data_IF_122084340486
#
_entry.id   IF_122084340486
#
_cell.length_a   1.000
_cell.length_b   1.000
_cell.length_c   1.000
_cell.angle_alpha   90.00
_cell.angle_beta   90.00
_cell.angle_gamma   90.00
#
_symmetry.space_group_name_H-M   'P 1'
#
loop_
_entity.id
_entity.type
_entity.pdbx_description
1 polymer ?
#
# COMPACT_ATOMS: atom_id res chain seq x y z
N UNK A 1 -2.06 -20.08 -4.85
CA UNK A 1 -3.14 -18.46 -4.81
C UNK A 1 -2.18 -17.67 -4.58
N UNK A 2 -1.88 -16.74 -4.56
CA UNK A 2 -1.57 -15.34 -3.65
C UNK A 2 -2.86 -14.74 -3.00
N UNK A 3 -3.23 -14.90 -1.39
CA UNK A 3 -3.77 -14.76 -0.96
C UNK A 3 -4.15 -13.14 -0.65
N UNK A 4 -4.65 -12.44 -0.50
CA UNK A 4 -4.90 -10.94 0.15
C UNK A 4 -5.42 -11.01 1.50
N UNK A 5 -4.57 -10.54 1.96
CA UNK A 5 -4.53 -10.55 3.83
C UNK A 5 -6.01 -8.91 3.80
N UNK A 6 -6.24 -8.46 2.97
CA UNK A 6 -7.37 -7.36 2.93
C UNK A 6 -9.04 -8.07 3.41
N UNK A 7 -9.45 -7.07 4.13
CA UNK A 7 -10.89 -7.43 4.89
C UNK A 7 -11.55 -7.02 3.27
N UNK A 8 -12.88 -7.74 3.09
CA UNK A 8 -13.28 -7.76 2.17
C UNK A 8 -13.94 -6.50 1.73
N UNK A 9 -14.13 -5.36 2.41
CA UNK A 9 -14.39 -3.76 2.15
C UNK A 9 -13.27 -3.40 1.57
N UNK A 10 -11.94 -3.78 1.74
CA UNK A 10 -10.77 -2.88 1.38
C UNK A 10 -10.51 -3.62 -0.16
N UNK A 11 -10.78 -5.05 -0.57
CA UNK A 11 -11.06 -5.60 -1.56
C UNK A 11 -12.47 -4.73 -2.63
N UNK A 12 -13.19 -4.64 -1.92
CA UNK A 12 -14.49 -4.33 -2.72
C UNK A 12 -14.22 -2.61 -3.04
N UNK A 13 -13.30 -2.19 -2.39
CA UNK A 13 -13.11 -0.86 -2.71
C UNK A 13 -12.87 -0.36 -3.82
N UNK A 14 -13.84 0.40 -4.85
CA UNK A 14 -13.36 1.40 -5.78
C UNK A 14 -12.78 2.14 -6.20
N UNK A 15 -11.21 2.55 -6.42
CA UNK A 15 -10.60 3.98 -6.12
C UNK A 15 -11.48 5.06 -6.86
N UNK A 16 -11.29 6.19 -6.56
CA UNK A 16 -11.98 7.57 -6.93
C UNK A 16 -11.88 8.10 -8.07
N UNK A 17 -12.88 8.17 -8.89
CA UNK A 17 -12.76 8.38 -9.94
C UNK A 17 -12.00 9.94 -10.32
N UNK A 18 -10.58 9.24 -11.64
CA UNK A 18 -9.44 10.26 -11.98
C UNK A 18 -7.99 9.61 -10.77
N UNK A 19 -8.59 9.05 -9.84
CA UNK A 19 -7.30 8.31 -8.96
C UNK A 19 -6.30 7.77 -10.14
N UNK A 20 -4.91 8.23 -9.59
CA UNK A 20 -3.49 8.11 -10.73
C UNK A 20 -2.78 7.33 -9.27
N UNK A 21 -2.56 6.03 -9.30
CA UNK A 21 -1.34 5.33 -8.69
C UNK A 21 0.11 6.27 -8.46
N UNK A 22 0.47 6.74 -7.03
CA UNK A 22 1.36 7.55 -7.21
C UNK A 22 2.71 6.75 -7.89
N UNK A 23 3.81 7.11 -8.06
CA UNK A 23 5.28 6.68 -8.52
C UNK A 23 5.90 6.51 -6.89
N UNK A 24 5.97 4.99 -6.54
CA UNK A 24 6.60 5.14 -5.72
C UNK A 24 8.28 4.78 -5.95
N UNK A 25 9.01 5.20 -5.10
CA UNK A 25 9.97 4.16 -4.40
C UNK A 25 9.87 2.76 -3.91
N UNK A 26 10.15 1.46 -4.54
CA UNK A 26 9.77 0.57 -4.09
C UNK A 26 10.55 -0.07 -2.62
N UNK A 27 9.73 -0.55 -1.71
CA UNK A 27 10.40 -1.23 -0.36
C UNK A 27 10.71 -2.90 -0.76
N UNK A 28 11.81 -2.88 -0.28
CA UNK A 28 12.14 -4.16 -0.13
C UNK A 28 12.10 -4.93 1.35
N UNK A 29 12.06 -3.75 2.01
CA UNK A 29 11.76 -4.54 3.76
C UNK A 29 13.07 -4.30 4.44
N UNK A 30 14.36 -3.78 3.45
CA UNK A 30 15.95 -3.45 4.16
C UNK A 30 16.55 -1.74 4.92
N UNK A 31 15.45 -0.93 3.80
CA UNK A 31 15.40 0.51 4.65
C UNK A 31 14.45 0.60 5.77
N UNK A 32 14.54 1.60 6.67
CA UNK A 32 14.52 2.27 8.06
C UNK A 32 12.60 2.08 7.69
N UNK A 33 11.26 0.95 8.17
CA UNK A 33 10.25 1.27 7.73
C UNK A 33 9.29 2.29 8.34
N UNK A 34 9.70 3.03 9.09
CA UNK A 34 9.40 4.20 10.16
C UNK A 34 9.39 5.26 8.80
N UNK A 35 10.92 5.63 8.29
CA UNK A 35 10.74 6.52 7.38
C UNK A 35 10.10 6.71 6.09
N UNK A 36 10.16 4.94 5.85
CA UNK A 36 9.56 4.43 4.29
C UNK A 36 7.81 5.04 4.00
N UNK A 37 7.34 4.76 5.72
CA UNK A 37 5.79 4.94 6.15
C UNK A 37 5.52 6.33 6.16
N UNK A 38 6.61 7.33 6.47
CA UNK A 38 6.76 8.32 6.42
C UNK A 38 6.40 9.29 4.77
N UNK A 39 7.33 8.55 3.84
CA UNK A 39 7.54 9.09 2.76
C UNK A 39 6.19 8.53 1.99
N UNK A 40 5.91 7.33 2.57
CA UNK A 40 4.37 6.96 1.70
C UNK A 40 3.02 7.23 2.06
N UNK A 41 2.90 8.04 3.01
CA UNK A 41 1.99 9.13 3.69
C UNK A 41 2.15 10.44 3.26
N UNK A 42 3.43 11.27 3.35
CA UNK A 42 3.65 12.39 2.55
C UNK A 42 3.29 12.10 0.70
N UNK A 43 3.30 11.14 -0.08
CA UNK A 43 2.66 10.72 -1.17
C UNK A 43 1.53 11.08 -1.65
N UNK A 44 0.89 10.26 -0.29
CA UNK A 44 -0.81 9.89 -0.27
C UNK A 44 -1.58 11.21 0.67
N UNK A 45 -0.29 11.98 0.62
CA UNK A 45 -1.25 13.03 1.42
C UNK A 45 -2.21 14.21 1.49
N UNK A 46 -3.08 13.98 -0.17
CA UNK A 46 -4.83 14.36 -0.82
C UNK A 46 -5.30 13.25 0.22
N UNK A 47 -4.79 12.17 0.01
CA UNK A 47 -5.96 11.12 0.49
C UNK A 47 -5.33 10.55 1.85
N UNK A 48 -4.73 10.98 2.74
CA UNK A 48 -4.12 10.64 4.41
C UNK A 48 -5.16 10.73 5.05
N UNK A 49 -6.35 10.69 4.77
CA UNK A 49 -7.68 10.70 5.31
C UNK A 49 -8.54 9.02 4.98
N UNK A 50 -8.07 8.46 3.76
CA UNK A 50 -8.70 7.67 3.40
C UNK A 50 -8.16 6.05 3.47
N UNK A 51 -8.15 5.52 4.64
CA UNK A 51 -7.48 4.86 5.20
C UNK A 51 -7.40 3.75 3.95
N UNK A 52 -8.97 3.33 3.82
CA UNK A 52 -9.41 2.35 3.12
C UNK A 52 -8.63 2.20 1.25
N UNK A 53 -8.38 3.54 0.92
CA UNK A 53 -7.71 4.04 -0.33
C UNK A 53 -6.22 3.25 -0.11
N UNK A 54 -5.64 4.19 1.06
CA UNK A 54 -4.46 3.37 1.25
C UNK A 54 -3.73 2.38 1.34
N UNK A 55 -4.92 1.92 2.35
CA UNK A 55 -4.52 0.06 2.56
C UNK A 55 -4.36 -0.60 1.22
N UNK A 56 -5.03 0.00 0.10
CA UNK A 56 -5.57 -0.66 -1.42
C UNK A 56 -4.27 -0.82 -2.00
N UNK A 57 -3.55 0.76 -1.71
CA UNK A 57 -2.58 1.05 -2.64
C UNK A 57 -1.21 0.68 -1.98
N UNK A 58 -1.47 0.56 -1.40
CA UNK A 58 0.57 0.00 -0.20
C UNK A 58 1.20 -0.91 -0.94
N UNK A 59 0.34 -2.23 -1.27
CA UNK A 59 1.05 -2.80 -1.52
C UNK A 59 1.59 -2.54 -3.33
N UNK A 60 1.31 -1.67 -3.77
CA UNK A 60 1.59 -1.02 -5.25
C UNK A 60 3.24 -0.49 -4.83
N UNK A 61 3.71 -0.44 -3.67
CA UNK A 61 4.70 0.51 -3.38
C UNK A 61 5.85 -0.49 -2.55
N UNK A 62 5.47 -1.63 -2.52
CA UNK A 62 6.16 -2.91 -2.04
C UNK A 62 6.98 -3.67 -3.20
N UNK A 63 7.79 -4.22 -3.23
CA UNK A 63 8.42 -5.66 -3.91
C UNK A 63 9.34 -6.20 -3.29
N UNK A 64 10.00 -7.42 -3.61
CA UNK A 64 10.54 -8.53 -3.36
C UNK A 64 10.13 -9.12 -2.10
N UNK A 65 10.90 -9.21 -1.28
CA UNK A 65 11.09 -9.95 0.48
C UNK A 65 9.62 -8.99 1.34
N UNK A 66 9.49 -7.88 0.91
CA UNK A 66 8.48 -7.17 1.71
C UNK A 66 6.69 -7.42 0.79
N UNK A 67 6.77 -7.49 -0.48
CA UNK A 67 5.16 -7.75 -1.32
C UNK A 67 5.25 -9.04 -0.64
N UNK A 68 6.19 -9.88 -0.71
CA UNK A 68 6.09 -11.94 -0.45
C UNK A 68 5.55 -11.43 1.04
N UNK A 69 6.51 -11.06 2.27
CA UNK A 69 5.52 -10.84 3.98
C UNK A 69 4.24 -10.47 3.54
N UNK A 70 3.97 -9.30 2.68
CA UNK A 70 2.27 -8.38 2.79
C UNK A 70 1.58 -9.77 2.04
N UNK A 71 2.01 -10.96 1.34
CA UNK A 71 1.16 -12.10 1.25
C UNK A 71 1.30 -12.89 1.93
N UNK A 72 1.66 -12.93 2.72
CA UNK A 72 2.01 -13.71 3.85
C UNK A 72 1.05 -13.65 5.34
N UNK A 73 0.74 -12.43 5.53
CA UNK A 73 -0.24 -11.71 6.52
C UNK A 73 -1.51 -12.48 6.23
N UNK A 74 -1.99 -12.91 8.26
CA UNK A 74 -2.69 -13.61 8.65
C UNK A 74 -4.32 -12.80 7.85
#
# INVERSE_FOLDING_TARGET
MLSTPFDPHIISYELPRGFIVPKFIMYDGTSDPFDYIMYFRQLMTLDIGNDVLMCKVFPASLHDQALSWFHRLP
#
